data_IF_434914070570
#
_entry.id   IF_434914070570
#
_cell.length_a   1.000
_cell.length_b   1.000
_cell.length_c   1.000
_cell.angle_alpha   90.00
_cell.angle_beta   90.00
_cell.angle_gamma   90.00
#
_symmetry.space_group_name_H-M   'P 1'
#
loop_
_entity.id
_entity.type
_entity.pdbx_description
1 polymer ?
#
# COMPACT_ATOMS: atom_id res chain seq x y z
N UNK A 1 -17.21 22.78 -51.54
CA UNK A 1 -17.48 23.88 -50.40
C UNK A 1 -18.74 22.87 -49.52
N UNK A 2 -19.86 22.70 -50.04
CA UNK A 2 -21.10 22.04 -49.59
C UNK A 2 -20.47 21.19 -48.70
N UNK A 3 -19.99 20.19 -48.49
CA UNK A 3 -19.03 19.12 -47.66
C UNK A 3 -18.64 19.51 -46.28
N UNK A 4 -17.83 21.21 -46.67
CA UNK A 4 -17.07 21.14 -45.65
C UNK A 4 -18.09 22.36 -44.69
N UNK A 5 -19.28 22.44 -44.96
CA UNK A 5 -20.65 22.74 -44.00
C UNK A 5 -20.75 21.97 -43.61
N UNK A 6 -21.66 21.37 -44.20
CA UNK A 6 -21.98 20.09 -43.90
C UNK A 6 -21.20 19.27 -42.36
N UNK A 7 -19.86 19.31 -42.46
CA UNK A 7 -18.89 17.96 -41.80
C UNK A 7 -18.77 19.72 -40.19
N UNK A 8 -18.75 20.74 -40.83
CA UNK A 8 -19.02 22.01 -39.63
C UNK A 8 -20.22 21.39 -38.85
N UNK A 9 -20.93 21.40 -39.41
CA UNK A 9 -22.61 21.54 -38.70
C UNK A 9 -22.14 20.26 -37.89
N UNK A 10 -22.42 19.27 -38.12
CA UNK A 10 -22.44 17.78 -37.89
C UNK A 10 -21.16 17.72 -36.37
N UNK A 11 -20.44 18.50 -36.52
CA UNK A 11 -18.44 18.60 -35.44
C UNK A 11 -19.56 19.48 -34.37
N UNK A 12 -20.19 20.71 -34.87
CA UNK A 12 -20.71 21.23 -33.54
C UNK A 12 -22.12 21.08 -32.61
N UNK A 13 -22.93 19.76 -33.61
CA UNK A 13 -24.29 19.25 -32.96
C UNK A 13 -23.74 18.53 -32.22
N UNK A 14 -22.59 17.58 -32.65
CA UNK A 14 -21.93 16.39 -32.03
C UNK A 14 -21.43 17.23 -30.51
N UNK A 15 -20.80 18.57 -30.49
CA UNK A 15 -20.14 18.91 -29.40
C UNK A 15 -20.99 20.05 -28.21
N UNK A 16 -21.92 20.50 -29.00
CA UNK A 16 -22.70 20.87 -27.78
C UNK A 16 -24.31 20.39 -27.64
N UNK A 17 -24.07 18.65 -28.24
CA UNK A 17 -25.02 17.68 -27.43
C UNK A 17 -24.35 17.24 -26.40
N UNK A 18 -22.82 16.74 -26.69
CA UNK A 18 -22.17 16.00 -25.42
C UNK A 18 -22.03 16.96 -24.10
N UNK A 19 -22.42 18.42 -24.43
CA UNK A 19 -22.08 19.30 -23.41
C UNK A 19 -23.76 19.44 -22.30
N UNK A 20 -24.46 19.31 -23.51
CA UNK A 20 -25.62 19.11 -23.19
C UNK A 20 -25.94 17.92 -22.24
N UNK A 21 -25.48 16.83 -22.52
CA UNK A 21 -25.70 15.12 -21.91
C UNK A 21 -24.88 15.37 -20.71
N UNK A 22 -23.80 15.94 -20.65
CA UNK A 22 -22.43 16.04 -19.11
C UNK A 22 -23.39 17.05 -18.43
N UNK A 23 -24.11 17.84 -18.76
CA UNK A 23 -24.52 19.27 -17.98
C UNK A 23 -26.05 18.73 -17.03
N UNK A 24 -26.57 17.62 -17.97
CA UNK A 24 -27.99 17.36 -17.86
C UNK A 24 -27.41 15.97 -16.62
N UNK A 25 -26.70 15.23 -16.90
CA UNK A 25 -25.75 13.89 -15.70
C UNK A 25 -25.16 15.12 -14.73
N UNK A 26 -24.63 16.12 -14.66
CA UNK A 26 -23.97 16.79 -13.67
C UNK A 26 -25.20 17.55 -12.41
N UNK A 27 -26.21 17.64 -13.44
CA UNK A 27 -27.61 18.28 -12.54
C UNK A 27 -28.14 17.38 -12.31
N UNK A 28 -28.67 16.31 -12.33
CA UNK A 28 -29.47 14.97 -12.29
C UNK A 28 -28.95 13.46 -11.48
N UNK A 29 -27.39 13.99 -11.47
CA UNK A 29 -26.54 13.34 -10.76
C UNK A 29 -26.58 12.83 -9.41
N UNK A 30 -27.03 12.31 -8.46
CA UNK A 30 -26.89 12.63 -7.30
C UNK A 30 -25.33 13.12 -6.93
N UNK A 31 -24.80 14.14 -5.77
CA UNK A 31 -24.09 14.56 -5.82
C UNK A 31 -23.47 13.27 -4.73
N UNK A 32 -22.09 13.05 -5.48
CA UNK A 32 -21.66 11.74 -5.11
C UNK A 32 -21.66 12.04 -3.62
N UNK A 33 -22.50 11.03 -2.42
CA UNK A 33 -21.87 10.83 -0.99
C UNK A 33 -20.79 10.58 -0.77
N UNK A 34 -20.07 11.13 -0.89
CA UNK A 34 -18.85 10.70 -0.36
C UNK A 34 -19.17 10.14 1.12
N UNK A 35 -19.19 8.70 1.35
CA UNK A 35 -19.28 7.98 2.64
C UNK A 35 -17.99 7.39 2.78
N UNK A 36 -17.29 8.25 3.48
CA UNK A 36 -16.01 7.19 4.37
C UNK A 36 -16.92 5.57 4.86
N UNK A 37 -15.33 5.11 4.47
CA UNK A 37 -15.98 3.69 5.53
C UNK A 37 -15.46 4.12 6.61
N UNK A 38 -16.09 4.14 8.08
CA UNK A 38 -16.27 4.34 9.23
C UNK A 38 -14.78 3.29 10.14
N UNK A 39 -14.83 2.20 9.41
CA UNK A 39 -13.75 1.00 10.09
C UNK A 39 -13.50 0.52 9.19
N UNK A 40 -12.66 -0.39 8.93
CA UNK A 40 -11.50 -1.49 8.56
C UNK A 40 -11.31 -2.39 9.62
N UNK A 41 -11.56 -3.79 8.89
CA UNK A 41 -11.40 -5.12 9.71
C UNK A 41 -9.91 -5.39 8.61
N UNK A 42 -8.91 -5.87 9.48
CA UNK A 42 -7.19 -6.88 9.09
C UNK A 42 -7.85 -7.73 8.91
N UNK A 43 -7.26 -8.97 7.82
CA UNK A 43 -7.54 -10.28 7.91
C UNK A 43 -6.34 -10.72 9.26
N UNK A 44 -6.84 -12.07 9.55
CA UNK A 44 -6.67 -12.97 10.91
C UNK A 44 -5.43 -13.17 10.71
N UNK A 45 -5.07 -13.53 9.35
CA UNK A 45 -3.88 -13.88 8.68
C UNK A 45 -3.54 -13.45 7.22
N UNK A 46 -2.20 -12.39 7.59
CA UNK A 46 -1.53 -11.90 5.51
C UNK A 46 -0.54 -13.16 5.44
N UNK A 47 -0.45 -13.74 4.76
CA UNK A 47 0.62 -14.76 4.25
C UNK A 47 1.95 -14.45 4.22
N UNK A 48 2.69 -14.85 5.23
CA UNK A 48 4.28 -14.89 5.35
C UNK A 48 4.80 -15.57 4.21
N UNK A 49 5.86 -14.68 3.16
CA UNK A 49 6.32 -15.35 2.29
C UNK A 49 6.10 -16.94 1.67
N UNK A 50 4.76 -17.51 1.12
CA UNK A 50 4.70 -18.38 0.30
C UNK A 50 5.86 -17.78 -0.70
N UNK A 51 6.67 -19.25 -0.48
CA UNK A 51 7.82 -19.02 -1.82
C UNK A 51 6.90 -19.68 -3.20
N UNK A 52 6.79 -19.12 -3.92
CA UNK A 52 6.05 -19.38 -5.71
C UNK A 52 7.37 -20.21 -6.14
N UNK A 53 6.83 -21.36 -5.88
CA UNK A 53 7.69 -22.45 -6.89
C UNK A 53 7.16 -24.10 -6.35
N UNK A 54 6.38 -24.27 -6.68
CA UNK A 54 6.17 -26.06 -7.38
C UNK A 54 4.92 -26.31 -7.55
N UNK A 55 4.40 -25.93 -8.91
CA UNK A 55 3.74 -27.21 -9.34
C UNK A 55 4.45 -28.39 -9.47
N UNK A 56 4.12 -29.19 -9.17
CA UNK A 56 5.17 -30.67 -9.06
C UNK A 56 6.64 -31.09 -9.15
N UNK A 57 7.40 -31.44 -7.84
CA UNK A 57 8.07 -32.63 -7.95
C UNK A 57 8.05 -32.93 -6.72
N UNK A 58 7.97 -33.87 -6.12
CA UNK A 58 8.38 -34.67 -4.88
C UNK A 58 9.71 -34.97 -4.64
N UNK A 59 10.28 -34.55 -3.95
CA UNK A 59 12.12 -34.65 -3.77
C UNK A 59 11.90 -35.44 -1.77
N UNK A 60 12.26 -36.08 -1.80
CA UNK A 60 12.94 -36.35 -0.57
C UNK A 60 13.96 -35.65 -0.60
N UNK A 61 13.84 -34.71 0.59
CA UNK A 61 15.84 -33.98 0.51
C UNK A 61 15.32 -33.54 2.12
N UNK A 62 16.02 -33.91 3.37
CA UNK A 62 16.04 -33.19 4.60
C UNK A 62 16.69 -31.73 4.44
N UNK A 63 15.70 -30.94 4.55
CA UNK A 63 16.21 -29.51 4.49
C UNK A 63 14.84 -28.83 4.90
N UNK A 64 15.58 -27.98 6.11
CA UNK A 64 14.03 -27.02 7.26
C UNK A 64 13.87 -25.89 6.62
N UNK A 65 12.83 -25.92 4.98
CA UNK A 65 12.07 -24.89 4.68
C UNK A 65 10.86 -24.33 5.43
N UNK A 66 11.44 -23.91 6.59
CA UNK A 66 10.28 -23.44 7.83
C UNK A 66 9.50 -22.53 6.81
N UNK A 67 8.20 -22.34 7.28
CA UNK A 67 6.79 -21.58 6.61
C UNK A 67 6.60 -20.39 7.88
N UNK A 68 6.57 -19.38 7.66
CA UNK A 68 6.06 -18.10 8.85
C UNK A 68 4.65 -18.56 9.15
N UNK A 69 4.70 -19.15 10.27
CA UNK A 69 3.17 -19.40 10.73
C UNK A 69 2.41 -17.99 11.22
N UNK A 70 1.59 -17.10 11.47
CA UNK A 70 1.17 -16.37 12.08
C UNK A 70 0.60 -16.60 13.57
N UNK A 71 0.56 -16.38 14.78
CA UNK A 71 0.33 -16.13 16.01
C UNK A 71 -1.00 -15.85 16.31
N UNK A 72 -0.55 -14.72 16.22
CA UNK A 72 -1.94 -13.48 16.72
C UNK A 72 -2.06 -12.68 16.31
N UNK A 73 -3.60 -12.05 15.57
CA UNK A 73 -3.99 -10.51 15.23
C UNK A 73 -4.31 -9.24 16.70
N UNK A 74 -4.11 -8.36 16.73
CA UNK A 74 -4.62 -7.72 17.41
C UNK A 74 -5.13 -6.11 16.65
N UNK A 75 -6.09 -5.70 16.59
CA UNK A 75 -6.83 -5.13 15.79
C UNK A 75 -7.14 -3.90 16.99
N UNK A 76 -6.93 -2.43 16.88
CA UNK A 76 -7.11 -1.55 17.28
C UNK A 76 -7.75 -0.60 16.08
N UNK A 77 -8.49 0.35 17.19
CA UNK A 77 -9.54 1.56 16.35
C UNK A 77 -9.04 2.28 17.35
N UNK A 78 -7.97 3.33 16.77
CA UNK A 78 -7.74 4.73 17.56
C UNK A 78 -9.05 5.42 16.97
N UNK A 79 -9.41 6.49 18.03
CA UNK A 79 -10.74 7.78 17.50
C UNK A 79 -9.82 8.73 17.12
N UNK A 80 -9.02 8.64 16.26
CA UNK A 80 -8.19 9.37 14.92
C UNK A 80 -8.56 10.18 13.56
N UNK A 81 -9.19 10.86 13.13
CA UNK A 81 -9.78 11.12 11.73
C UNK A 81 -9.10 10.50 10.76
N UNK A 82 -7.52 10.50 10.61
CA UNK A 82 -6.91 10.22 9.40
C UNK A 82 -6.78 8.30 10.07
N UNK A 83 -7.11 7.71 11.06
CA UNK A 83 -6.31 6.38 11.46
C UNK A 83 -7.23 5.64 11.42
N UNK A 84 -7.42 4.18 10.38
CA UNK A 84 -8.78 3.33 10.10
C UNK A 84 -8.83 2.30 11.29
N UNK A 85 -7.70 1.74 10.91
CA UNK A 85 -7.44 0.52 11.74
C UNK A 85 -6.17 0.24 11.98
N UNK A 86 -5.64 -0.76 13.14
CA UNK A 86 -4.09 -1.40 13.08
C UNK A 86 -4.14 -2.45 13.17
N UNK A 87 -3.28 -3.58 13.17
CA UNK A 87 -2.89 -4.95 13.31
C UNK A 87 -1.46 -5.01 13.41
N UNK A 88 -1.33 -5.94 14.30
CA UNK A 88 0.47 -6.29 14.85
C UNK A 88 0.19 -7.95 14.47
N UNK A 89 0.69 -8.65 13.97
CA UNK A 89 1.07 -10.14 13.11
C UNK A 89 2.14 -10.63 13.95
N UNK A 90 2.61 -11.35 14.54
CA UNK A 90 3.40 -11.90 14.82
C UNK A 90 3.89 -13.37 14.39
N UNK A 91 5.00 -13.58 13.37
CA UNK A 91 5.45 -14.88 12.49
C UNK A 91 6.33 -15.31 13.06
N UNK A 92 6.94 -16.36 12.91
CA UNK A 92 7.74 -17.38 13.69
C UNK A 92 8.01 -18.36 12.59
N UNK A 93 9.14 -18.78 12.30
CA UNK A 93 10.11 -19.64 11.66
C UNK A 93 11.48 -20.47 12.32
N UNK A 94 10.92 -21.46 12.94
CA UNK A 94 12.00 -22.27 13.81
C UNK A 94 12.03 -20.81 14.94
N UNK A 95 13.30 -20.76 15.63
CA UNK A 95 13.85 -20.21 16.39
C UNK A 95 13.90 -18.91 16.47
N UNK A 96 13.37 -18.29 14.93
CA UNK A 96 13.30 -16.44 14.40
C UNK A 96 11.72 -16.39 14.91
N UNK A 97 11.41 -14.96 15.71
CA UNK A 97 10.71 -14.32 15.88
C UNK A 97 10.28 -12.84 14.36
N UNK A 98 9.25 -12.76 13.70
CA UNK A 98 9.22 -11.68 12.63
C UNK A 98 7.54 -10.99 13.47
N UNK A 99 8.05 -9.59 13.58
CA UNK A 99 6.81 -8.94 13.94
C UNK A 99 6.37 -8.20 12.95
N UNK A 100 4.81 -7.66 12.34
CA UNK A 100 4.58 -6.91 11.35
C UNK A 100 3.52 -6.07 12.16
N UNK A 101 3.63 -5.08 12.38
CA UNK A 101 2.57 -3.65 12.73
C UNK A 101 2.31 -2.84 11.41
N UNK A 102 0.64 -2.87 11.26
CA UNK A 102 0.35 -2.29 9.91
C UNK A 102 -0.60 -1.39 10.27
N UNK A 103 -0.83 -0.30 9.45
CA UNK A 103 -1.77 0.84 10.24
C UNK A 103 -2.59 1.63 8.59
N UNK A 104 -3.71 1.50 9.05
CA UNK A 104 -4.33 2.01 7.88
C UNK A 104 -5.06 3.49 8.17
N UNK A 105 -4.18 4.25 7.30
CA UNK A 105 -4.71 5.73 7.26
C UNK A 105 -5.41 5.90 6.21
N UNK A 106 -5.69 7.04 6.36
CA UNK A 106 -6.92 7.83 5.12
C UNK A 106 -6.61 9.38 4.77
N UNK A 107 -5.55 9.90 6.08
CA UNK A 107 -5.56 11.47 5.60
C UNK A 107 -3.79 11.43 5.45
N UNK A 108 -3.03 11.18 4.86
CA UNK A 108 -1.56 11.43 4.85
C UNK A 108 -0.96 11.13 3.48
N UNK A 109 0.33 12.22 3.66
CA UNK A 109 1.01 12.14 2.90
C UNK A 109 1.90 11.17 2.48
N UNK A 110 2.25 10.45 3.30
CA UNK A 110 2.77 8.94 3.19
C UNK A 110 4.07 9.08 3.81
N UNK A 111 4.92 10.10 3.94
CA UNK A 111 6.20 10.19 4.84
C UNK A 111 6.21 9.55 5.96
N UNK A 112 7.38 8.19 5.81
CA UNK A 112 7.30 7.73 6.74
C UNK A 112 8.31 7.97 8.00
N UNK A 113 8.82 8.74 7.76
CA UNK A 113 9.58 9.51 8.92
C UNK A 113 9.21 10.64 9.38
N UNK A 114 7.75 11.10 9.07
CA UNK A 114 7.11 11.87 10.10
C UNK A 114 5.62 10.50 10.58
N UNK A 115 5.23 9.69 9.92
CA UNK A 115 4.75 8.67 10.65
C UNK A 115 5.33 7.95 11.92
N UNK A 116 6.70 7.61 11.38
CA UNK A 116 7.56 7.16 13.05
C UNK A 116 7.50 8.25 13.55
N UNK A 117 8.30 9.48 13.91
CA UNK A 117 7.75 10.42 14.63
C UNK A 117 6.41 10.40 15.67
N UNK A 118 5.21 10.28 14.69
CA UNK A 118 4.17 10.41 15.48
C UNK A 118 3.78 9.21 16.01
N UNK A 119 3.94 7.94 15.56
CA UNK A 119 3.49 6.71 16.40
C UNK A 119 4.45 5.67 16.82
N UNK A 120 5.43 5.80 16.22
CA UNK A 120 6.73 4.82 16.88
C UNK A 120 7.81 5.89 17.76
N UNK A 121 8.13 6.86 18.41
CA UNK A 121 8.31 7.92 18.64
C UNK A 121 10.19 7.51 19.07
N UNK A 122 10.30 6.37 19.54
CA UNK A 122 11.58 5.79 19.83
C UNK A 122 12.53 5.23 18.54
N UNK A 123 11.68 5.29 17.48
CA UNK A 123 12.33 4.75 16.40
C UNK A 123 12.99 6.41 15.74
N UNK A 124 12.32 7.38 15.87
CA UNK A 124 12.38 8.58 14.68
C UNK A 124 13.37 9.08 14.58
N UNK A 125 14.44 8.64 15.67
CA UNK A 125 15.86 9.54 15.54
C UNK A 125 17.16 8.42 14.77
N UNK A 126 16.31 7.17 14.54
CA UNK A 126 17.10 6.03 13.50
C UNK A 126 17.03 6.37 11.83
N UNK A 127 17.99 6.08 11.84
CA UNK A 127 18.52 6.72 10.31
C UNK A 127 18.21 5.90 9.20
N UNK A 128 16.78 5.86 8.98
CA UNK A 128 17.05 5.19 7.28
C UNK A 128 17.37 5.08 6.14
N UNK A 129 17.68 3.67 5.54
CA UNK A 129 18.32 3.62 4.58
C UNK A 129 17.15 3.08 3.60
N UNK A 130 16.70 3.95 2.57
CA UNK A 130 16.27 3.94 1.69
C UNK A 130 16.60 2.76 0.44
N UNK A 131 15.76 1.83 0.05
CA UNK A 131 16.23 0.94 -0.88
C UNK A 131 14.78 0.85 -1.99
N UNK A 132 14.93 0.46 -3.24
CA UNK A 132 14.57 1.04 -4.61
C UNK A 132 14.52 -0.43 -5.65
N UNK A 133 13.53 -0.63 -6.11
CA UNK A 133 13.34 -1.83 -7.05
C UNK A 133 12.16 -1.67 -7.97
N UNK A 134 12.21 -0.71 -8.88
CA UNK A 134 10.95 -0.31 -9.07
C UNK A 134 10.19 0.13 -8.64
N UNK A 135 8.75 -0.35 -8.30
CA UNK A 135 7.44 -0.23 -7.58
C UNK A 135 7.33 -0.56 -5.84
N UNK A 136 8.66 -1.23 -5.96
CA UNK A 136 9.21 -1.63 -4.32
C UNK A 136 9.78 -0.94 -3.66
N UNK A 137 9.61 0.16 -2.54
CA UNK A 137 10.32 1.35 -2.02
C UNK A 137 10.13 0.91 -0.64
N UNK A 138 11.09 0.68 -0.20
CA UNK A 138 11.21 0.61 1.38
C UNK A 138 11.95 1.15 2.20
N UNK A 139 12.10 1.34 3.61
CA UNK A 139 13.41 1.63 4.26
C UNK A 139 14.10 0.79 5.51
N UNK A 140 14.96 0.54 5.72
CA UNK A 140 15.56 -0.44 6.59
C UNK A 140 16.55 0.98 7.81
N UNK A 141 15.87 0.55 9.04
CA UNK A 141 16.66 1.12 10.20
C UNK A 141 17.25 -0.13 10.84
N UNK A 142 18.18 0.19 11.70
CA UNK A 142 18.97 -0.75 12.84
C UNK A 142 18.60 0.33 14.30
N UNK A 143 18.28 -0.41 15.30
CA UNK A 143 18.25 0.08 16.70
C UNK A 143 19.40 -0.98 17.26
N UNK A 144 20.73 -0.36 17.50
CA UNK A 144 21.48 -1.33 18.13
C UNK A 144 21.35 -1.22 19.68
N UNK A 145 20.38 -0.36 20.31
CA UNK A 145 19.92 -0.52 21.91
C UNK A 145 19.13 -1.63 22.32
N UNK A 146 18.93 -2.11 21.39
CA UNK A 146 17.17 -3.31 21.23
C UNK A 146 17.57 -4.67 20.68
N UNK A 147 18.88 -4.29 19.84
CA UNK A 147 19.13 -5.79 19.19
C UNK A 147 18.04 -5.82 17.70
N UNK A 148 17.59 -4.52 17.05
CA UNK A 148 16.63 -4.86 16.12
C UNK A 148 16.68 -4.32 14.92
N UNK A 149 16.51 -5.04 13.71
CA UNK A 149 16.35 -4.40 12.55
C UNK A 149 14.78 -4.22 12.52
N UNK A 150 14.47 -2.82 11.58
CA UNK A 150 12.95 -2.49 11.23
C UNK A 150 12.96 -2.34 9.73
N UNK A 151 11.85 -2.90 9.04
CA UNK A 151 11.62 -2.10 7.75
C UNK A 151 10.43 -1.67 7.52
N UNK A 152 10.18 -0.50 7.02
CA UNK A 152 8.92 0.21 6.67
C UNK A 152 8.72 0.97 5.27
N UNK A 153 7.82 1.00 5.25
CA UNK A 153 7.28 1.83 3.89
C UNK A 153 5.71 2.51 4.17
N UNK A 154 5.29 2.51 3.38
CA UNK A 154 3.38 3.02 2.83
C UNK A 154 3.40 2.62 1.93
N UNK A 155 2.13 1.51 1.81
CA UNK A 155 1.57 0.87 0.35
C UNK A 155 0.29 1.69 0.26
N UNK A 156 0.49 2.14 -1.09
CA UNK A 156 -0.36 3.15 -1.61
C UNK A 156 -1.84 2.40 -2.64
N UNK A 157 -2.64 2.91 -2.67
CA UNK A 157 -3.74 2.21 -3.59
C UNK A 157 -3.63 1.93 -4.66
N UNK A 158 -2.35 2.02 -5.23
CA UNK A 158 -2.62 1.44 -6.50
C UNK A 158 -1.26 0.15 -6.61
N UNK A 159 -1.22 -0.13 -5.17
CA UNK A 159 -0.36 -1.21 -5.00
C UNK A 159 1.40 -0.73 -4.61
N UNK A 160 1.74 0.57 -5.04
CA UNK A 160 3.10 0.99 -5.14
C UNK A 160 3.58 1.16 -3.41
N UNK A 161 4.63 0.62 -3.36
CA UNK A 161 5.32 1.16 -2.50
C UNK A 161 6.13 2.31 -1.91
N UNK A 162 6.18 3.23 -0.65
CA UNK A 162 6.88 4.21 -0.85
C UNK A 162 7.36 4.79 0.68
N UNK A 163 8.36 5.44 0.52
CA UNK A 163 8.82 6.20 1.84
C UNK A 163 8.97 7.44 1.90
N UNK A 164 8.80 8.88 0.97
CA UNK A 164 9.20 9.61 1.36
C UNK A 164 7.36 9.96 0.47
N UNK A 165 7.09 11.70 1.47
CA UNK A 165 6.27 12.35 0.48
C UNK A 165 5.86 12.49 -0.87
N UNK A 166 7.21 12.69 -1.45
CA UNK A 166 6.77 12.66 -2.87
C UNK A 166 7.26 11.32 -4.14
N UNK A 167 7.34 10.32 -2.83
CA UNK A 167 7.31 9.38 -3.54
C UNK A 167 5.79 8.68 -3.54
N UNK A 168 4.93 9.57 -2.37
CA UNK A 168 3.71 8.59 -2.45
C UNK A 168 2.41 9.94 -3.46
N UNK A 169 3.39 10.85 -2.94
CA UNK A 169 2.25 12.20 -4.05
C UNK A 169 2.65 10.97 -5.84
N UNK A 170 3.71 10.84 -6.03
CA UNK A 170 4.01 10.51 -7.38
C UNK A 170 2.59 9.28 -7.88
N UNK A 171 2.50 8.44 -6.76
CA UNK A 171 1.60 7.19 -6.93
C UNK A 171 0.15 8.05 -7.34
N UNK A 172 -0.22 9.06 -7.60
CA UNK A 172 -1.15 9.49 -7.73
C UNK A 172 -1.42 10.65 -8.65
N UNK A 173 -0.65 10.85 -10.04
CA UNK A 173 -0.30 11.04 -11.39
C UNK A 173 -1.07 10.44 -12.10
N UNK A 174 -2.03 11.33 -12.63
CA UNK A 174 -3.22 11.00 -13.72
C UNK A 174 -2.18 9.72 -14.85
N UNK A 175 -0.75 9.82 -14.89
CA UNK A 175 -0.47 9.00 -15.98
C UNK A 175 0.52 7.57 -15.44
N UNK A 176 -0.09 7.50 -14.13
CA UNK A 176 0.04 6.08 -13.18
C UNK A 176 -1.78 5.43 -13.06
N UNK A 177 -2.52 6.37 -13.59
CA UNK A 177 -4.03 5.10 -13.92
C UNK A 177 -4.43 4.60 -14.81
N UNK A 178 -4.85 3.70 -15.03
CA UNK A 178 -5.39 2.85 -16.16
C UNK A 178 -6.51 3.52 -16.84
N UNK A 179 -6.74 3.42 -18.09
CA UNK A 179 -7.78 4.20 -19.04
C UNK A 179 -9.13 4.18 -18.05
N UNK A 180 -9.42 3.23 -17.59
CA UNK A 180 -10.54 2.84 -16.83
C UNK A 180 -10.73 3.99 -15.77
N UNK A 181 -9.78 4.15 -14.92
CA UNK A 181 -9.84 4.78 -14.21
C UNK A 181 -9.94 6.38 -13.96
N UNK A 182 -9.29 6.35 -15.21
CA UNK A 182 -9.22 8.13 -15.92
C UNK A 182 -10.47 8.43 -16.26
N UNK A 183 -11.49 7.26 -16.92
CA UNK A 183 -12.88 7.06 -17.13
C UNK A 183 -13.51 7.24 -15.92
N UNK A 184 -13.36 6.94 -15.12
CA UNK A 184 -14.37 7.05 -13.56
C UNK A 184 -14.07 8.10 -13.18
N UNK A 185 -12.49 8.77 -13.27
CA UNK A 185 -12.50 9.70 -12.98
C UNK A 185 -13.14 10.96 -13.70
N UNK A 186 -13.17 11.31 -14.86
CA UNK A 186 -13.65 11.93 -15.91
C UNK A 186 -15.26 12.08 -15.38
N UNK A 187 -15.77 10.57 -15.07
CA UNK A 187 -17.42 10.59 -15.28
C UNK A 187 -17.73 11.24 -13.83
N UNK A 188 -16.85 11.67 -12.56
CA UNK A 188 -16.45 12.10 -11.25
C UNK A 188 -17.13 10.58 -10.09
N UNK A 189 -16.70 10.11 -10.49
CA UNK A 189 -16.81 8.37 -9.64
C UNK A 189 -15.69 7.95 -8.95
N UNK A 190 -14.57 8.70 -9.22
CA UNK A 190 -13.40 8.33 -8.35
C UNK A 190 -12.57 9.67 -8.25
N UNK A 191 -12.26 10.18 -7.07
CA UNK A 191 -11.11 11.38 -6.37
C UNK A 191 -9.80 11.11 -7.28
N UNK A 192 -9.10 11.64 -7.67
CA UNK A 192 -7.80 11.21 -8.01
C UNK A 192 -6.33 11.45 -7.07
N UNK A 193 -7.21 11.97 -5.61
CA UNK A 193 -6.81 12.69 -4.72
C UNK A 193 -7.41 10.72 -3.80
N UNK A 194 -6.72 10.00 -3.26
CA UNK A 194 -6.25 9.04 -2.65
C UNK A 194 -5.42 9.23 -1.34
N UNK A 195 -5.33 9.34 -0.41
CA UNK A 195 -4.06 9.54 0.78
C UNK A 195 -4.40 8.44 1.64
N UNK A 196 -5.01 7.62 1.23
CA UNK A 196 -4.85 6.42 1.90
C UNK A 196 -3.58 5.41 2.04
N UNK A 197 -3.23 5.40 2.95
CA UNK A 197 -1.71 4.81 3.46
C UNK A 197 -1.67 3.24 3.90
N UNK A 198 -1.40 1.86 3.41
CA UNK A 198 -0.85 0.80 4.40
C UNK A 198 0.11 0.87 4.81
N UNK A 199 0.38 1.50 5.94
CA UNK A 199 1.99 1.80 6.27
C UNK A 199 2.24 0.41 7.20
N UNK A 200 3.29 -0.09 6.80
CA UNK A 200 3.97 -1.03 7.81
C UNK A 200 5.08 -1.23 8.55
N UNK A 201 5.05 -1.18 9.45
CA UNK A 201 6.42 -1.39 10.42
C UNK A 201 6.85 -3.43 10.63
N UNK A 202 8.32 -3.80 9.78
CA UNK A 202 8.29 -5.20 10.19
C UNK A 202 9.65 -5.08 10.92
N UNK A 203 9.78 -5.87 11.85
CA UNK A 203 10.88 -5.98 12.41
C UNK A 203 11.27 -7.71 12.54
N UNK A 204 12.62 -7.41 13.36
CA UNK A 204 12.78 -8.91 13.93
C UNK A 204 14.08 -8.60 14.69
N UNK A 205 14.97 -9.41 15.80
CA UNK A 205 15.55 -9.65 16.34
C UNK A 205 16.83 -9.83 15.71
N UNK A 206 18.19 -9.40 16.00
CA UNK A 206 19.51 -9.12 15.17
C UNK A 206 20.44 -9.42 16.13
N UNK A 207 21.55 -9.74 15.52
CA UNK A 207 23.10 -9.69 15.96
C UNK A 207 24.04 -9.06 15.12
N UNK A 208 25.18 -8.54 15.44
CA UNK A 208 26.38 -7.96 14.45
C UNK A 208 26.60 -9.39 13.69
N UNK A 209 26.59 -10.33 14.08
CA UNK A 209 27.03 -11.35 13.30
C UNK A 209 25.67 -12.23 12.51
N UNK A 210 24.73 -12.00 12.70
CA UNK A 210 23.74 -12.52 11.99
C UNK A 210 22.71 -11.32 11.20
N UNK A 211 23.12 -10.26 11.03
CA UNK A 211 22.55 -9.25 10.71
C UNK A 211 22.49 -9.28 9.16
N UNK A 212 23.67 -9.49 8.17
CA UNK A 212 23.31 -9.56 7.55
C UNK A 212 22.25 -10.60 6.36
N UNK A 213 22.49 -11.55 7.31
CA UNK A 213 21.19 -12.88 7.14
C UNK A 213 19.53 -12.20 7.40
N UNK A 214 19.53 -11.57 8.86
CA UNK A 214 18.29 -11.27 9.22
C UNK A 214 17.89 -10.39 8.48
N UNK A 215 18.87 -9.12 7.26
CA UNK A 215 18.57 -8.04 6.51
C UNK A 215 17.63 -8.92 5.24
N UNK A 216 18.44 -9.55 4.85
CA UNK A 216 17.98 -10.30 3.95
C UNK A 216 16.24 -11.26 3.93
N UNK A 217 16.55 -11.55 5.19
CA UNK A 217 15.25 -12.13 5.35
C UNK A 217 13.80 -11.26 5.53
N UNK A 218 14.58 -10.31 6.03
CA UNK A 218 13.10 -9.04 6.58
C UNK A 218 13.21 -8.41 5.08
N UNK A 219 13.69 -8.61 4.27
CA UNK A 219 13.78 -8.12 2.87
C UNK A 219 12.27 -9.26 2.38
N UNK A 220 12.74 -10.58 2.37
CA UNK A 220 11.91 -11.69 1.45
C UNK A 220 10.59 -11.35 2.64
N UNK A 221 10.58 -11.69 3.37
CA UNK A 221 9.33 -10.99 4.20
C UNK A 221 8.43 -9.96 3.75
N UNK A 222 9.15 -8.83 3.96
CA UNK A 222 8.50 -7.59 2.97
C UNK A 222 7.99 -7.73 1.40
N UNK A 223 8.78 -8.58 0.67
CA UNK A 223 8.44 -8.51 -0.70
C UNK A 223 6.99 -9.52 -1.02
N UNK A 224 6.87 -10.77 0.30
CA UNK A 224 5.88 -11.32 -0.25
C UNK A 224 4.64 -10.43 0.73
N UNK A 225 4.78 -9.50 1.92
CA UNK A 225 4.10 -8.86 2.35
C UNK A 225 2.96 -7.70 1.28
N UNK A 226 4.19 -6.89 0.58
CA UNK A 226 3.58 -6.50 -0.29
C UNK A 226 3.42 -6.83 -1.55
N UNK A 227 3.55 -7.68 -1.74
CA UNK A 227 2.44 -8.84 -3.10
C UNK A 227 1.12 -8.43 -2.52
N UNK A 228 1.42 -9.27 -1.38
CA UNK A 228 -0.64 -9.56 -1.21
C UNK A 228 -1.11 -8.36 -0.58
N UNK A 229 -1.14 -7.45 -0.26
CA UNK A 229 -1.03 -5.89 -0.41
C UNK A 229 -1.34 -5.41 -1.04
N UNK A 230 -0.69 -5.59 -2.52
CA UNK A 230 -0.91 -4.95 -3.63
C UNK A 230 -2.14 -5.43 -4.72
N UNK A 231 -2.95 -6.44 -4.11
CA UNK A 231 -3.73 -6.81 -4.71
C UNK A 231 -4.75 -7.24 -3.93
N UNK A 232 -4.51 -7.50 -2.72
CA UNK A 232 -5.62 -7.30 -1.47
C UNK A 232 -5.76 -5.90 -0.72
N UNK A 233 -5.55 -4.37 -1.44
CA UNK A 233 -5.80 -3.54 -0.76
C UNK A 233 -7.09 -3.33 -0.21
N UNK A 234 -7.11 -2.56 0.98
CA UNK A 234 -8.22 -2.08 1.63
C UNK A 234 -9.15 -1.34 0.37
N UNK A 235 -10.32 -2.00 0.11
CA UNK A 235 -11.77 -1.19 -0.71
C UNK A 235 -12.50 -0.52 0.12
N UNK A 236 -12.94 0.38 -0.23
CA UNK A 236 -13.57 2.09 -0.16
C UNK A 236 -15.09 1.22 0.69
#
# INVERSE_FOLDING_TARGET
MRVLRSLRTVGLVLLCGSAVVVLGRVMLAPASQYVPATSYEFPDVVPGSESSGSEGLESEGSGSEGHWQATTSRATLPDIDFLMATAQYDYRQGDRSLQADAWYLTSTDGDVATLLAAHSPQLADLTLQPYQDGDNVYAIAQDPSQDRLYLTACIAVNGDSTVTAEQFQDTRRLSRLSAVQILEWLMGQRRIEDYRCLWTLLSIQTSPTTQPQDQAMLQAAWQSWHRWWAVHYPAR
#
